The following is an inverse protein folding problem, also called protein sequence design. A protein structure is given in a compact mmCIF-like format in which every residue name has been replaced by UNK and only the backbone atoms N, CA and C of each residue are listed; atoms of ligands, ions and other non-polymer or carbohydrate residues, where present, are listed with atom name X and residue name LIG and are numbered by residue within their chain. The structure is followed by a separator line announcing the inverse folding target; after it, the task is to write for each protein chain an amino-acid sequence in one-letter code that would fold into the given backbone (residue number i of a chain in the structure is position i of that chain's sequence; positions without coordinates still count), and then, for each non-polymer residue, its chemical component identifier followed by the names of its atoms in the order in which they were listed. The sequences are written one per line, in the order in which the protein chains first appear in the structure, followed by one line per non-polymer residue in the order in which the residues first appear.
data_IF_363090662720
#
_entry.id   IF_363090662720
#
_cell.length_a   1.000
_cell.length_b   1.000
_cell.length_c   1.000
_cell.angle_alpha   90.00
_cell.angle_beta   90.00
_cell.angle_gamma   90.00
#
_symmetry.space_group_name_H-M   'P 1'
#
loop_
_entity.id
_entity.type
_entity.pdbx_description
1 polymer ?
#
# COMPACT_ATOMS: atom_id res chain seq x y z
N UNK A 1 -11.59 1.73 7.59
CA UNK A 1 -12.33 2.15 6.28
C UNK A 1 -12.67 1.03 5.30
N UNK A 2 -13.80 1.23 4.94
CA UNK A 2 -14.58 0.34 4.38
C UNK A 2 -14.55 0.21 3.08
N UNK A 3 -13.99 -0.01 2.20
CA UNK A 3 -13.72 -0.59 0.36
C UNK A 3 -14.80 -0.76 -0.07
N UNK A 4 -14.93 -0.72 -1.27
CA UNK A 4 -16.03 -1.41 -2.06
C UNK A 4 -15.30 -2.27 -2.46
N UNK A 5 -16.14 -3.58 -2.89
CA UNK A 5 -15.94 -4.63 -2.71
C UNK A 5 -16.72 -5.19 -4.42
N UNK A 6 -16.57 -6.59 -4.84
CA UNK A 6 -16.83 -7.34 -5.99
C UNK A 6 -18.69 -7.44 -5.57
N UNK A 7 -19.11 -6.73 -3.98
CA UNK A 7 -20.77 -6.78 -4.65
C UNK A 7 -20.85 -5.78 -4.44
N UNK A 8 -20.43 -4.54 -5.19
CA UNK A 8 -20.57 -3.25 -5.31
C UNK A 8 -20.75 -3.12 -6.62
N UNK A 9 -21.89 -2.46 -7.15
CA UNK A 9 -22.32 -1.88 -8.48
C UNK A 9 -21.40 -1.28 -9.44
N UNK A 10 -20.00 -0.86 -8.57
CA UNK A 10 -19.21 0.55 -9.32
C UNK A 10 -18.16 -1.04 -9.76
N UNK A 11 -17.48 0.03 -10.88
CA UNK A 11 -16.28 -0.66 -11.73
C UNK A 11 -15.29 -0.66 -11.03
N UNK A 12 -14.01 -0.80 -11.52
CA UNK A 12 -12.82 -0.82 -10.60
C UNK A 12 -11.65 0.38 -11.12
N UNK A 13 -12.61 1.66 -11.45
CA UNK A 13 -12.02 3.09 -11.71
C UNK A 13 -12.80 3.58 -10.10
N UNK A 14 -13.53 2.99 -9.42
CA UNK A 14 -14.42 3.28 -7.99
C UNK A 14 -13.32 3.88 -7.04
N UNK A 15 -12.97 5.29 -6.49
CA UNK A 15 -12.51 5.64 -6.10
C UNK A 15 -12.07 5.25 -4.35
N UNK A 16 -13.64 4.79 -3.90
CA UNK A 16 -13.49 3.86 -2.74
C UNK A 16 -13.01 2.64 -2.89
N UNK A 17 -12.18 2.04 -4.09
CA UNK A 17 -11.53 1.02 -4.37
C UNK A 17 -9.64 1.67 -4.06
N UNK A 18 -9.30 1.53 -3.20
CA UNK A 18 -7.75 2.22 -3.08
C UNK A 18 -6.93 1.17 -2.78
N UNK A 19 -7.01 0.23 -1.92
CA UNK A 19 -5.97 -0.14 -0.93
C UNK A 19 -5.78 -1.70 -2.05
N UNK A 20 -7.11 -2.07 -2.13
CA UNK A 20 -7.33 -3.35 -3.29
C UNK A 20 -6.35 -3.55 -4.50
N UNK A 21 -6.15 -2.40 -4.75
CA UNK A 21 -5.18 -2.32 -6.51
C UNK A 21 -3.90 -2.49 -6.11
N UNK A 22 -3.42 -2.88 -4.32
CA UNK A 22 -1.96 -2.54 -4.08
C UNK A 22 -1.15 -2.16 -4.76
N UNK A 23 -0.03 -2.25 -4.70
CA UNK A 23 1.49 -1.30 -4.92
C UNK A 23 1.28 -0.39 -6.60
N UNK A 24 0.94 0.92 -5.99
CA UNK A 24 0.95 2.09 -7.36
C UNK A 24 2.17 2.85 -7.07
N UNK A 25 3.27 2.36 -5.97
CA UNK A 25 4.24 3.47 -6.39
C UNK A 25 5.35 2.56 -5.91
N UNK A 26 6.29 3.02 -6.67
CA UNK A 26 7.87 2.75 -6.85
C UNK A 26 8.66 3.00 -5.91
N UNK A 27 8.52 1.62 -4.49
CA UNK A 27 9.61 1.45 -3.86
C UNK A 27 10.67 0.82 -3.93
N UNK A 28 11.92 1.31 -3.24
CA UNK A 28 13.03 1.11 -3.15
C UNK A 28 13.57 0.83 -1.75
N UNK A 29 14.16 -0.54 -1.63
CA UNK A 29 14.92 -1.35 -0.45
C UNK A 29 16.26 -1.24 -0.57
N UNK A 30 16.85 -0.26 0.47
CA UNK A 30 17.48 0.48 0.41
C UNK A 30 18.66 -0.09 1.75
N UNK A 31 19.75 0.47 2.47
CA UNK A 31 20.24 0.05 3.70
C UNK A 31 21.28 1.36 4.08
N UNK A 32 20.49 1.46 5.23
CA UNK A 32 20.27 2.71 5.91
C UNK A 32 21.97 2.58 6.72
N UNK A 33 22.53 3.69 7.34
CA UNK A 33 23.69 3.91 7.92
C UNK A 33 23.41 3.17 9.09
N UNK A 34 22.34 2.82 10.00
CA UNK A 34 22.50 2.74 11.43
C UNK A 34 21.36 1.94 11.69
N UNK A 35 20.10 1.71 11.06
CA UNK A 35 19.35 0.93 11.48
C UNK A 35 18.93 -0.17 10.53
N UNK A 36 19.64 -0.73 9.28
CA UNK A 36 19.67 -1.95 8.73
C UNK A 36 19.18 -1.57 7.24
N UNK A 37 17.89 -2.65 6.72
CA UNK A 37 17.16 -1.97 5.09
C UNK A 37 16.23 -1.31 6.07
N UNK A 38 15.77 -0.33 4.67
CA UNK A 38 14.94 0.52 5.00
C UNK A 38 13.91 0.54 3.63
N UNK A 39 13.10 1.30 3.65
CA UNK A 39 11.87 1.62 2.35
C UNK A 39 12.17 3.14 2.20
N UNK A 40 11.84 3.47 0.79
CA UNK A 40 11.66 5.00 1.01
C UNK A 40 11.44 5.00 -0.83
N UNK A 41 10.66 5.91 -0.95
CA UNK A 41 10.07 6.43 -2.38
C UNK A 41 10.88 6.66 -3.18
N UNK A 42 10.51 6.55 -4.31
CA UNK A 42 12.03 7.13 -5.62
C UNK A 42 11.95 8.41 -6.04
N UNK A 43 10.41 9.17 -5.81
CA UNK A 43 9.90 10.18 -5.49
C UNK A 43 8.59 10.46 -4.09
N UNK A 44 8.51 12.11 -4.69
CA UNK A 44 7.32 12.36 -3.70
C UNK A 44 6.12 11.99 -3.86
N UNK A 45 5.42 11.97 -2.75
CA UNK A 45 4.14 11.43 -2.96
C UNK A 45 2.81 12.88 -2.45
N UNK A 46 2.10 12.94 -3.36
CA UNK A 46 1.06 13.22 -2.24
C UNK A 46 0.55 12.75 -0.66
N UNK A 47 -0.22 13.72 0.18
CA UNK A 47 -0.34 13.29 1.56
C UNK A 47 -1.35 12.54 1.32
N UNK A 48 -1.90 11.23 1.91
CA UNK A 48 -2.91 10.43 1.46
C UNK A 48 -2.93 9.66 0.42
N UNK A 49 -1.72 9.67 -0.14
CA UNK A 49 -1.10 8.45 -1.10
C UNK A 49 -0.95 6.83 -0.04
N UNK A 50 -1.78 5.58 -0.97
CA UNK A 50 -1.44 4.31 -0.12
C UNK A 50 0.01 4.15 -0.63
N UNK A 51 0.28 3.31 0.34
CA UNK A 51 2.08 3.11 0.12
C UNK A 51 1.69 1.66 -0.68
N UNK A 52 1.39 0.53 0.81
CA UNK A 52 1.62 -0.94 0.74
C UNK A 52 0.97 -1.46 2.22
N UNK A 53 0.52 -2.75 1.65
CA UNK A 53 0.07 -3.43 3.01
C UNK A 53 1.09 -4.12 3.81
N UNK A 54 1.04 -3.91 5.07
CA UNK A 54 2.26 -5.12 5.93
C UNK A 54 1.96 -6.46 5.74
N UNK A 55 2.46 -7.27 4.97
CA UNK A 55 2.14 -8.85 4.29
C UNK A 55 2.82 -9.17 5.51
N UNK A 56 2.06 -10.38 6.15
CA UNK A 56 2.84 -11.15 6.70
C UNK A 56 2.01 -12.52 7.00
N UNK A 57 2.53 -13.17 7.92
CA UNK A 57 1.19 -14.49 8.57
C UNK A 57 0.60 -13.98 9.28
N UNK A 58 -0.72 -14.51 9.68
CA UNK A 58 -1.49 -13.63 10.82
C UNK A 58 -1.53 -15.44 12.12
N UNK A 59 -0.52 -15.24 13.11
CA UNK A 59 -1.08 -15.79 14.11
C UNK A 59 -2.26 -15.83 14.92
N UNK A 60 -2.88 -16.76 15.12
CA UNK A 60 -3.79 -16.62 16.12
C UNK A 60 -3.49 -17.62 17.62
N UNK A 61 -3.75 -16.07 18.88
CA UNK A 61 -3.67 -17.20 19.71
C UNK A 61 -4.69 -18.63 20.25
#
# INVERSE_FOLDING_TARGET
IYECNGKCKCDSQCTNRCVQFGLNTLLQIYNTSEKGWGVRTLYDLPAGTFLSFYAGEILND
#
